data_IF_314869260304
#
_entry.id   IF_314869260304
#
_cell.length_a   1.000
_cell.length_b   1.000
_cell.length_c   1.000
_cell.angle_alpha   90.00
_cell.angle_beta   90.00
_cell.angle_gamma   90.00
#
_symmetry.space_group_name_H-M   'P 1'
#
loop_
_entity.id
_entity.type
_entity.pdbx_description
1 polymer ?
#
# COMPACT_ATOMS: atom_id res chain seq x y z
N UNK A 1 22.99 27.40 -10.26
CA UNK A 1 21.34 27.46 -10.10
C UNK A 1 21.19 25.78 -10.91
N UNK A 2 20.47 25.49 -10.42
CA UNK A 2 20.17 23.96 -11.34
C UNK A 2 18.84 24.65 -12.19
N UNK A 3 19.40 24.32 -13.36
CA UNK A 3 18.16 24.13 -14.67
C UNK A 3 16.54 24.16 -13.55
N UNK A 4 15.96 25.18 -14.05
CA UNK A 4 14.35 24.75 -14.05
C UNK A 4 13.96 23.59 -14.97
N UNK A 5 13.61 22.46 -13.94
CA UNK A 5 13.09 21.30 -14.44
C UNK A 5 11.83 21.63 -15.49
N UNK A 6 11.66 20.61 -16.88
CA UNK A 6 10.93 20.83 -17.51
C UNK A 6 9.52 20.59 -16.73
N UNK A 7 8.46 21.17 -17.29
CA UNK A 7 6.84 21.06 -17.26
C UNK A 7 6.48 19.43 -17.35
N UNK A 8 6.21 18.92 -16.44
CA UNK A 8 5.19 17.33 -16.57
C UNK A 8 4.49 17.58 -17.37
N UNK A 9 4.38 17.07 -18.67
CA UNK A 9 3.10 17.19 -19.40
C UNK A 9 2.01 16.58 -18.87
N UNK A 10 0.76 16.91 -18.42
CA UNK A 10 -0.21 15.91 -17.68
C UNK A 10 -1.48 15.39 -18.90
N UNK A 11 -1.64 14.24 -18.51
CA UNK A 11 -2.67 13.41 -19.78
C UNK A 11 -3.67 13.35 -18.16
N UNK A 12 -5.27 13.67 -18.94
CA UNK A 12 -6.29 13.40 -18.20
C UNK A 12 -6.17 11.87 -17.14
N UNK A 13 -6.39 12.61 -16.04
CA UNK A 13 -6.41 10.34 -15.53
C UNK A 13 -7.76 9.42 -15.51
N UNK A 14 -8.92 10.61 -16.70
CA UNK A 14 -9.71 9.90 -16.97
C UNK A 14 -9.57 8.66 -18.46
N UNK A 15 -8.62 8.94 -18.84
CA UNK A 15 -8.13 8.04 -20.36
C UNK A 15 -8.19 6.34 -19.98
N UNK A 16 -8.99 5.68 -20.90
CA UNK A 16 -8.98 4.47 -20.23
C UNK A 16 -7.74 3.10 -20.29
N UNK A 17 -6.57 3.40 -20.94
CA UNK A 17 -5.37 2.92 -20.48
C UNK A 17 -4.87 3.45 -19.44
N UNK A 18 -4.94 4.70 -18.76
CA UNK A 18 -4.42 5.03 -17.37
C UNK A 18 -5.39 4.28 -16.21
N UNK A 19 -6.89 4.22 -16.58
CA UNK A 19 -7.62 3.80 -15.57
C UNK A 19 -7.02 1.97 -15.33
N UNK A 20 -6.78 1.20 -16.77
CA UNK A 20 -6.67 0.22 -16.60
C UNK A 20 -5.04 -0.16 -16.47
N UNK A 21 -3.86 1.14 -16.15
CA UNK A 21 -2.82 1.05 -15.57
C UNK A 21 -3.18 0.66 -14.19
N UNK A 22 -3.66 1.83 -13.71
CA UNK A 22 -3.96 1.75 -12.07
C UNK A 22 -4.83 0.71 -11.55
N UNK A 23 -5.94 -0.11 -12.27
CA UNK A 23 -6.17 -1.45 -12.35
C UNK A 23 -5.53 -1.98 -11.90
N UNK A 24 -4.56 -2.05 -13.02
CA UNK A 24 -3.46 -3.58 -13.16
C UNK A 24 -2.27 -3.31 -11.32
N UNK A 25 -2.38 -1.81 -11.28
CA UNK A 25 -1.49 -1.44 -10.16
C UNK A 25 -1.84 -2.02 -8.64
N UNK A 26 -3.09 -1.55 -8.61
CA UNK A 26 -3.55 -1.69 -7.21
C UNK A 26 -3.75 -3.30 -7.16
N UNK A 27 -4.52 -4.04 -7.99
CA UNK A 27 -4.58 -5.47 -8.06
C UNK A 27 -3.04 -6.18 -7.87
N UNK A 28 -2.22 -5.47 -8.56
CA UNK A 28 -0.84 -6.38 -8.29
C UNK A 28 -0.05 -6.17 -6.69
N UNK A 29 -0.81 -4.87 -6.37
CA UNK A 29 0.02 -4.72 -4.89
C UNK A 29 -0.91 -5.46 -3.70
N UNK A 30 -2.08 -5.76 -4.52
CA UNK A 30 -2.88 -6.64 -3.72
C UNK A 30 -2.05 -8.16 -3.03
N UNK A 31 -2.36 -8.51 -4.51
CA UNK A 31 -1.18 -10.04 -5.22
C UNK A 31 -0.06 -10.01 -4.02
N UNK A 32 0.51 -8.87 -4.74
CA UNK A 32 2.44 -9.05 -3.69
C UNK A 32 2.08 -8.98 -2.27
N UNK A 33 1.33 -8.14 -1.55
CA UNK A 33 1.20 -8.20 -0.18
C UNK A 33 0.95 -9.32 0.17
N UNK A 34 -0.26 -9.89 -0.38
CA UNK A 34 -0.56 -11.41 0.27
C UNK A 34 0.44 -12.75 -0.34
N UNK A 35 1.02 -12.34 -1.43
CA UNK A 35 2.92 -13.56 -1.70
C UNK A 35 3.42 -13.15 -0.74
N UNK A 36 3.99 -11.97 -0.26
CA UNK A 36 4.83 -11.44 0.86
C UNK A 36 4.19 -12.32 2.06
N UNK A 37 3.11 -12.57 3.09
CA UNK A 37 2.89 -12.97 3.63
C UNK A 37 2.97 -14.62 3.77
N UNK A 38 3.11 -15.22 2.35
CA UNK A 38 2.83 -16.52 2.39
C UNK A 38 4.24 -16.77 2.30
N UNK A 39 4.70 -16.05 1.26
CA UNK A 39 6.73 -16.77 1.06
C UNK A 39 7.27 -16.26 2.11
N UNK A 40 6.70 -15.36 3.17
CA UNK A 40 7.16 -15.20 4.67
C UNK A 40 6.83 -16.81 5.55
N UNK A 41 5.31 -16.90 5.43
CA UNK A 41 5.09 -18.69 5.89
C UNK A 41 6.14 -19.64 5.59
N UNK A 42 6.00 -19.81 3.76
CA UNK A 42 6.87 -20.96 3.57
C UNK A 42 7.88 -20.99 3.97
N UNK A 43 8.82 -19.80 4.04
CA UNK A 43 9.96 -20.18 4.85
C UNK A 43 10.38 -20.32 5.86
N UNK A 44 9.53 -20.17 6.72
CA UNK A 44 9.79 -20.18 8.20
C UNK A 44 9.00 -22.04 8.36
N UNK A 45 8.61 -22.53 7.81
CA UNK A 45 7.89 -23.69 7.75
C UNK A 45 6.17 -23.88 8.21
N UNK A 46 5.98 -22.67 7.93
CA UNK A 46 4.45 -22.34 8.50
C UNK A 46 3.19 -22.84 6.97
N UNK A 47 2.44 -23.46 7.17
CA UNK A 47 1.28 -23.72 5.80
C UNK A 47 0.04 -22.48 6.30
N UNK A 48 0.30 -21.59 5.49
CA UNK A 48 -0.35 -20.13 5.48
C UNK A 48 -1.39 -20.49 3.70
N UNK A 49 -2.46 -20.49 4.49
CA UNK A 49 -3.64 -20.58 3.01
C UNK A 49 -3.85 -19.03 2.65
N UNK A 50 -3.74 -18.18 1.64
CA UNK A 50 -4.26 -16.75 1.70
C UNK A 50 -6.03 -17.20 1.47
N UNK A 51 -6.42 -16.52 2.90
CA UNK A 51 -7.97 -16.42 2.67
C UNK A 51 -8.07 -15.12 1.70
N UNK A 52 -8.83 -15.73 0.70
CA UNK A 52 -9.72 -14.56 -0.37
C UNK A 52 -10.67 -13.83 0.61
N UNK A 53 -11.10 -14.51 1.31
CA UNK A 53 -12.31 -13.46 2.30
C UNK A 53 -12.15 -13.72 3.36
N UNK A 54 -12.06 -12.34 3.64
CA UNK A 54 -11.41 -11.55 5.44
C UNK A 54 -12.72 -11.71 6.36
N UNK A 55 -13.60 -12.88 5.74
CA UNK A 55 -14.88 -12.91 7.04
C UNK A 55 -14.66 -13.83 8.09
N UNK A 56 -13.89 -15.00 7.00
CA UNK A 56 -13.13 -16.26 8.02
C UNK A 56 -11.62 -15.88 8.33
N UNK A 57 -11.57 -15.68 10.09
CA UNK A 57 -10.22 -15.72 10.61
C UNK A 57 -10.52 -17.65 10.65
N UNK A 58 -9.69 -18.26 10.23
CA UNK A 58 -9.03 -19.27 10.59
C UNK A 58 -7.99 -18.78 11.09
N UNK A 59 -8.02 -19.08 13.02
CA UNK A 59 -7.17 -19.04 13.93
C UNK A 59 -6.08 -19.76 13.46
N UNK A 60 -4.98 -19.44 13.18
CA UNK A 60 -3.60 -19.98 12.63
C UNK A 60 -2.69 -20.01 13.59
N UNK A 61 -2.79 -21.48 13.88
CA UNK A 61 -1.71 -22.27 15.20
C UNK A 61 -0.72 -21.88 14.53
N UNK A 62 0.56 -21.31 14.42
CA UNK A 62 2.29 -21.19 14.21
C UNK A 62 2.15 -22.43 15.20
N UNK A 63 3.27 -22.71 14.58
CA UNK A 63 4.18 -23.93 14.96
C UNK A 63 4.93 -23.08 16.06
N UNK A 64 5.36 -22.04 16.51
CA UNK A 64 6.02 -21.36 16.98
C UNK A 64 5.62 -19.56 17.14
N UNK A 65 5.20 -19.84 18.63
CA UNK A 65 5.05 -18.37 18.32
C UNK A 65 5.22 -16.76 17.76
N UNK A 66 6.56 -17.07 17.95
CA UNK A 66 7.29 -15.88 17.11
C UNK A 66 6.86 -15.51 15.78
N UNK A 67 6.32 -16.54 15.28
CA UNK A 67 6.61 -17.04 13.58
C UNK A 67 5.41 -15.58 13.40
N UNK A 68 4.12 -15.56 13.94
CA UNK A 68 3.27 -14.83 13.99
C UNK A 68 3.77 -13.29 13.61
N UNK A 69 4.80 -12.77 14.56
CA UNK A 69 5.29 -11.44 13.84
C UNK A 69 5.77 -10.90 12.37
N UNK A 70 6.55 -12.19 11.76
CA UNK A 70 7.20 -11.67 10.85
C UNK A 70 6.53 -11.87 9.53
N UNK A 71 5.85 -12.75 9.72
CA UNK A 71 4.57 -13.13 8.89
C UNK A 71 3.54 -12.13 8.61
N UNK A 72 2.73 -11.94 9.76
CA UNK A 72 1.93 -10.36 9.81
C UNK A 72 2.80 -9.31 8.98
N UNK A 73 3.65 -9.23 9.70
CA UNK A 73 4.59 -7.69 8.60
C UNK A 73 5.07 -7.77 7.58
N UNK A 74 4.81 -9.11 6.81
CA UNK A 74 5.93 -8.93 5.31
C UNK A 74 5.09 -8.55 4.41
N UNK A 75 3.78 -8.29 4.11
CA UNK A 75 2.68 -7.67 3.98
C UNK A 75 3.36 -6.04 3.59
N UNK A 76 2.90 -5.52 4.90
CA UNK A 76 2.95 -3.93 4.90
C UNK A 76 4.28 -3.97 4.69
N UNK A 77 5.32 -4.50 5.06
CA UNK A 77 6.57 -4.01 4.74
C UNK A 77 6.85 -4.14 3.06
N UNK A 78 6.54 -5.55 2.39
CA UNK A 78 6.42 -5.17 0.76
C UNK A 78 6.16 -3.78 1.05
N UNK A 79 4.50 -3.39 0.87
CA UNK A 79 3.90 -2.13 0.71
C UNK A 79 5.14 -1.09 1.09
N UNK A 80 5.56 -0.73 1.89
CA UNK A 80 6.44 0.12 2.28
C UNK A 80 7.21 0.18 1.15
N UNK A 81 8.41 -0.99 0.94
CA UNK A 81 9.58 -1.27 -0.05
C UNK A 81 9.10 -0.84 -1.32
N UNK A 82 7.56 -1.12 -1.71
CA UNK A 82 6.83 -0.65 -2.92
C UNK A 82 7.03 0.80 -2.79
N UNK A 83 6.53 1.85 -2.28
CA UNK A 83 6.55 2.70 -2.13
C UNK A 83 7.74 3.51 -1.86
N UNK A 84 8.41 3.41 -1.29
CA UNK A 84 9.68 3.84 -1.80
C UNK A 84 10.44 3.49 -2.93
N UNK A 85 10.41 2.68 -3.47
CA UNK A 85 10.93 2.03 -4.62
C UNK A 85 10.22 3.31 -5.68
N UNK A 86 8.86 2.99 -6.13
CA UNK A 86 8.13 4.29 -6.93
C UNK A 86 8.53 5.39 -6.54
N UNK A 87 8.85 6.13 -5.54
CA UNK A 87 9.11 6.97 -4.53
C UNK A 87 10.69 7.53 -5.59
N UNK A 88 11.44 6.96 -5.40
CA UNK A 88 12.75 7.00 -5.89
C UNK A 88 12.88 7.22 -7.71
N UNK A 89 11.93 6.35 -8.40
CA UNK A 89 11.94 6.25 -9.48
C UNK A 89 10.81 7.25 -10.25
N UNK A 90 10.26 8.32 -9.69
CA UNK A 90 9.35 8.93 -9.29
C UNK A 90 10.35 10.61 -9.57
N UNK A 91 10.88 10.75 -8.47
CA UNK A 91 11.98 11.27 -8.48
C UNK A 91 13.18 11.84 -9.62
N UNK A 92 13.33 10.42 -10.03
CA UNK A 92 14.26 10.40 -11.15
C UNK A 92 13.64 10.95 -12.74
N UNK A 93 12.75 10.17 -12.97
CA UNK A 93 11.53 10.40 -14.06
C UNK A 93 10.89 11.04 -14.46
N UNK A 94 10.06 11.63 -13.39
CA UNK A 94 9.51 12.13 -13.57
C UNK A 94 7.61 11.83 -14.38
N UNK A 95 7.93 10.54 -14.61
CA UNK A 95 7.33 9.56 -14.94
C UNK A 95 5.56 9.14 -14.23
N UNK A 96 4.76 10.00 -14.50
CA UNK A 96 3.44 10.54 -13.91
C UNK A 96 2.60 8.92 -14.03
N UNK A 97 2.94 8.06 -14.86
CA UNK A 97 2.35 6.72 -14.94
C UNK A 97 2.86 5.76 -14.13
N UNK A 98 4.13 6.00 -13.56
CA UNK A 98 4.61 5.65 -12.35
C UNK A 98 3.36 6.16 -11.04
N UNK A 99 2.96 6.97 -10.93
CA UNK A 99 2.31 7.53 -10.02
C UNK A 99 1.21 6.69 -9.04
N UNK A 100 0.82 6.13 -9.86
CA UNK A 100 -0.15 4.81 -9.23
C UNK A 100 0.50 4.12 -8.27
N UNK A 101 1.84 3.56 -9.22
CA UNK A 101 2.55 2.65 -8.51
C UNK A 101 2.95 3.33 -6.57
N UNK A 102 2.78 4.39 -6.62
CA UNK A 102 3.16 5.12 -5.50
C UNK A 102 1.98 5.08 -4.29
N UNK A 103 0.88 5.85 -5.34
CA UNK A 103 -0.53 5.83 -4.27
C UNK A 103 -1.03 5.10 -3.71
N UNK A 104 -1.10 4.48 -4.83
CA UNK A 104 -2.36 2.46 -4.41
C UNK A 104 -1.40 2.05 -2.87
N UNK A 105 -0.04 1.58 -2.89
CA UNK A 105 -0.11 1.22 -0.98
C UNK A 105 -0.11 2.11 -0.01
N UNK A 106 -0.19 3.75 -0.49
CA UNK A 106 -0.58 4.56 0.90
C UNK A 106 -2.10 4.58 0.74
N UNK A 107 -2.86 5.13 -0.14
CA UNK A 107 -4.83 4.77 -0.39
C UNK A 107 -4.85 3.07 0.74
N UNK A 108 -4.57 2.39 0.03
CA UNK A 108 -4.70 0.78 0.96
C UNK A 108 -4.23 0.42 2.58
N UNK A 109 -3.19 1.27 2.97
CA UNK A 109 -2.55 1.09 4.23
C UNK A 109 -3.67 2.04 4.89
N UNK A 110 -3.86 3.28 4.24
CA UNK A 110 -4.85 4.04 5.25
C UNK A 110 -5.83 3.72 5.41
N UNK A 111 -6.75 3.10 4.22
CA UNK A 111 -8.14 1.98 4.72
C UNK A 111 -7.58 1.09 5.12
N UNK A 112 -6.82 0.39 5.04
CA UNK A 112 -7.12 -0.62 6.06
C UNK A 112 -6.69 -0.21 7.34
N UNK A 113 -6.09 0.71 7.66
CA UNK A 113 -5.74 1.11 9.16
C UNK A 113 -7.10 2.02 9.51
N UNK A 114 -8.03 2.24 8.89
CA UNK A 114 -9.56 2.76 9.14
C UNK A 114 -10.20 1.65 9.41
N UNK A 115 -9.82 0.71 8.78
CA UNK A 115 -11.16 -0.97 8.75
C UNK A 115 -10.81 -1.18 10.31
N UNK A 116 -9.48 -0.74 11.22
CA UNK A 116 -9.34 -1.50 12.40
C UNK A 116 -10.27 -1.41 13.56
N UNK A 117 -11.40 -0.72 13.02
CA UNK A 117 -12.70 -0.04 13.76
C UNK A 117 -13.45 -1.30 13.94
N UNK A 118 -13.06 -2.54 12.61
CA UNK A 118 -14.12 -3.06 12.47
C UNK A 118 -13.80 -4.57 12.64
N UNK A 119 -12.13 -4.82 12.32
CA UNK A 119 -11.42 -5.71 12.26
C UNK A 119 -9.93 -4.95 12.06
N UNK A 120 -8.94 -5.68 12.88
CA UNK A 120 -7.49 -5.50 13.25
C UNK A 120 -6.87 -6.03 11.84
N UNK A 121 -6.23 -4.72 10.97
CA UNK A 121 -5.17 -5.02 10.27
C UNK A 121 -4.03 -5.79 10.51
N UNK A 122 -3.26 -5.99 9.61
CA UNK A 122 -1.87 -6.31 10.03
C UNK A 122 -0.88 -5.53 10.62
N UNK A 123 -0.76 -4.46 10.37
CA UNK A 123 -0.38 -3.54 11.27
C UNK A 123 -0.97 -3.54 13.01
N UNK A 124 -2.26 -3.11 13.30
CA UNK A 124 -2.95 -3.21 14.23
C UNK A 124 -3.04 -4.28 15.03
N UNK A 125 -2.52 -5.20 14.44
CA UNK A 125 -2.49 -7.16 15.10
C UNK A 125 -0.96 -6.79 15.90
N UNK A 126 -0.37 -6.38 15.11
CA UNK A 126 1.27 -6.43 15.55
C UNK A 126 1.41 -5.48 16.42
N UNK A 127 0.22 -4.47 16.45
CA UNK A 127 0.76 -3.02 17.27
C UNK A 127 -0.10 -3.49 18.93
N UNK A 128 -1.11 -4.36 18.51
CA UNK A 128 -2.19 -4.97 19.35
C UNK A 128 -1.07 -6.21 20.62
N UNK A 129 -0.40 -6.72 19.56
CA UNK A 129 0.54 -7.95 20.26
C UNK A 129 1.53 -7.38 20.58
N UNK A 130 2.06 -6.58 20.48
CA UNK A 130 3.21 -5.24 21.54
C UNK A 130 2.97 -4.52 22.35
N UNK A 131 1.58 -4.48 23.00
CA UNK A 131 0.91 -3.65 23.55
C UNK A 131 1.33 -2.21 23.71
N UNK A 132 1.22 -1.95 22.18
CA UNK A 132 1.43 -0.47 22.15
C UNK A 132 0.06 0.54 21.80
N UNK A 133 -0.84 -0.35 21.46
CA UNK A 133 -2.25 -0.06 21.09
C UNK A 133 -3.12 -0.08 19.35
N UNK A 134 -3.65 -0.60 19.33
CA UNK A 134 -4.16 -0.98 17.67
C UNK A 134 -4.21 0.23 16.68
N UNK A 135 -3.70 1.28 16.94
CA UNK A 135 -3.68 2.33 16.01
C UNK A 135 -2.19 3.27 15.81
N UNK A 136 -0.82 2.35 17.00
CA UNK A 136 0.26 3.11 16.97
C UNK A 136 0.97 2.70 15.73
N UNK A 137 1.49 1.55 15.26
CA UNK A 137 1.85 1.05 13.85
C UNK A 137 1.49 1.60 12.84
N UNK A 138 -0.21 1.62 12.38
CA UNK A 138 -0.89 2.01 11.18
C UNK A 138 -0.76 3.60 11.24
N UNK A 139 -0.95 4.27 12.28
CA UNK A 139 -0.56 6.04 12.16
C UNK A 139 0.44 5.97 11.58
N UNK A 140 1.81 5.76 12.50
CA UNK A 140 3.16 5.35 11.78
C UNK A 140 3.28 5.25 10.24
N UNK A 141 2.48 4.00 10.06
CA UNK A 141 3.18 3.82 8.51
C UNK A 141 2.32 4.91 7.66
N UNK A 142 1.29 4.69 7.82
CA UNK A 142 0.62 5.56 6.96
C UNK A 142 0.78 7.19 6.98
N UNK A 143 1.41 7.62 8.13
CA UNK A 143 2.25 9.23 8.33
C UNK A 143 3.35 9.00 7.26
N UNK A 144 4.03 8.02 7.30
CA UNK A 144 5.04 7.64 6.67
C UNK A 144 5.10 7.72 5.14
N UNK A 145 3.79 7.25 4.61
CA UNK A 145 3.50 6.74 3.38
C UNK A 145 3.27 7.81 2.53
N UNK A 146 2.04 8.26 3.50
CA UNK A 146 1.81 9.92 3.37
C UNK A 146 2.88 10.98 2.61
N UNK A 147 3.69 11.32 3.53
CA UNK A 147 4.94 11.92 3.82
C UNK A 147 5.73 11.60 2.31
N UNK A 148 5.67 10.72 1.40
CA UNK A 148 6.50 9.90 0.61
C UNK A 148 5.49 10.78 -0.75
N UNK A 149 4.14 10.57 -0.56
CA UNK A 149 3.07 11.25 -1.56
C UNK A 149 3.55 12.78 -1.34
N UNK A 150 3.15 13.64 -0.52
CA UNK A 150 3.64 15.12 -0.23
C UNK A 150 4.64 15.40 -1.30
N UNK A 151 5.95 14.43 -0.56
CA UNK A 151 6.85 14.99 -1.26
C UNK A 151 7.39 15.50 -2.73
N UNK A 152 6.44 13.48 -2.96
CA UNK A 152 6.49 13.55 -5.12
C UNK A 152 5.70 14.24 -5.28
N UNK A 153 5.35 14.88 -4.80
CA UNK A 153 3.42 16.22 -4.79
C UNK A 153 4.56 17.31 -5.54
N UNK A 154 5.23 17.33 -4.59
CA UNK A 154 5.86 18.73 -4.36
C UNK A 154 7.23 18.87 -5.83
N UNK A 155 7.85 17.65 -5.88
CA UNK A 155 9.23 17.54 -6.94
C UNK A 155 8.61 17.69 -7.62
N UNK A 156 7.56 16.92 -7.97
CA UNK A 156 6.56 16.89 -9.64
C UNK A 156 5.65 17.87 -9.73
N UNK A 157 5.78 18.52 -9.21
CA UNK A 157 4.49 19.96 -9.28
C UNK A 157 3.39 19.19 -9.57
N UNK A 158 2.73 18.15 -8.79
CA UNK A 158 1.52 17.43 -9.17
C UNK A 158 0.49 18.09 -8.18
N UNK A 159 -0.24 18.80 -9.07
CA UNK A 159 -1.50 19.60 -8.65
C UNK A 159 -2.20 18.98 -8.05
N UNK A 160 -3.20 19.91 -6.37
CA UNK A 160 -4.07 18.98 -5.73
C UNK A 160 -5.16 18.20 -6.26
N UNK A 161 -5.89 18.77 -7.48
CA UNK A 161 -6.90 18.27 -8.05
C UNK A 161 -6.24 16.99 -8.90
N UNK A 162 -5.51 16.52 -9.48
CA UNK A 162 -4.96 15.48 -9.77
C UNK A 162 -4.82 14.41 -8.51
N UNK A 163 -4.10 14.89 -7.32
CA UNK A 163 -4.19 14.04 -6.49
C UNK A 163 -5.67 13.40 -5.81
N UNK A 164 -6.61 14.20 -5.50
CA UNK A 164 -7.80 14.06 -5.23
C UNK A 164 -8.22 12.64 -6.70
N UNK A 165 -8.37 13.16 -7.44
CA UNK A 165 -8.33 12.32 -8.79
C UNK A 165 -7.79 10.73 -8.69
N UNK A 166 -6.53 10.97 -8.31
CA UNK A 166 -6.03 9.64 -8.02
C UNK A 166 -6.23 9.25 -6.73
N UNK A 167 -6.94 9.80 -5.98
CA UNK A 167 -7.18 8.69 -4.57
C UNK A 167 -8.66 8.38 -4.84
N UNK A 168 -9.48 9.40 -5.45
CA UNK A 168 -10.93 8.54 -5.42
C UNK A 168 -10.28 7.40 -6.80
N UNK A 169 -9.94 7.55 -7.80
CA UNK A 169 -9.47 6.24 -8.59
C UNK A 169 -9.62 5.08 -8.00
N UNK A 170 -8.29 4.96 -7.32
CA UNK A 170 -7.64 4.54 -6.30
C UNK A 170 -8.80 3.61 -5.21
N UNK A 171 -9.21 4.56 -4.43
CA UNK A 171 -10.55 4.21 -3.66
C UNK A 171 -11.48 2.83 -4.30
N UNK A 172 -12.24 4.18 -5.13
CA UNK A 172 -13.36 3.22 -6.29
C UNK A 172 -12.45 1.66 -6.76
N UNK A 173 -11.79 1.96 -7.55
CA UNK A 173 -10.88 0.31 -7.97
C UNK A 173 -11.16 -0.33 -6.41
N UNK A 174 -10.12 -0.21 -5.64
CA UNK A 174 -10.04 -0.91 -4.55
C UNK A 174 -11.53 -1.19 -3.57
N UNK A 175 -12.42 -0.43 -3.77
CA UNK A 175 -13.84 -1.21 -3.46
C UNK A 175 -14.23 -2.42 -4.00
N UNK A 176 -14.35 -2.73 -5.70
CA UNK A 176 -14.71 -2.84 -6.12
C UNK A 176 -13.52 -4.83 -5.92
N UNK A 177 -12.35 -4.60 -5.58
CA UNK A 177 -11.57 -5.72 -5.29
C UNK A 177 -12.12 -5.61 -4.01
N UNK A 178 -12.54 -5.53 -2.56
CA UNK A 178 -12.56 -5.79 -1.75
C UNK A 178 -13.86 -6.16 -1.13
N UNK A 179 -14.95 -5.85 -1.97
CA UNK A 179 -16.35 -5.88 -2.18
C UNK A 179 -16.91 -7.28 -1.75
#
# INVERSE_FOLDING_TARGET
>A
MDPIPPKVIFRPVWHMPYCLLTTAVVVGTVVLHWFAHWLTSELLGEHFSPNLNPAHFVRHVYVQAWHEIPITLAGPIFTVVQAIYFYNQLKRSRDMLLYPCLLAPVVMRILAGVMNVVNPNDEGRISSLLGWGLYTLPVITGLFLFYLVVRISIVCQINFKLNVQNIVLVIFISYFIFK
#
